data_IF_969282130516
#
_entry.id   IF_969282130516
#
_cell.length_a   1.000
_cell.length_b   1.000
_cell.length_c   1.000
_cell.angle_alpha   90.00
_cell.angle_beta   90.00
_cell.angle_gamma   90.00
#
_symmetry.space_group_name_H-M   'P 1'
#
loop_
_entity.id
_entity.type
_entity.pdbx_description
1 polymer ?
#
# COMPACT_ATOMS: atom_id res chain seq x y z
N UNK A 1 5.04 -11.86 15.46
CA UNK A 1 5.57 -12.53 14.12
C UNK A 1 5.51 -13.94 13.68
N UNK A 2 5.89 -15.03 14.73
CA UNK A 2 5.85 -16.69 14.57
C UNK A 2 4.04 -16.96 13.98
N UNK A 3 3.29 -16.49 14.81
CA UNK A 3 1.84 -16.69 14.59
C UNK A 3 1.44 -16.26 12.59
N UNK A 4 1.98 -15.55 12.57
CA UNK A 4 1.35 -14.85 11.28
C UNK A 4 2.00 -16.08 10.08
N UNK A 5 3.50 -16.02 10.31
CA UNK A 5 3.80 -16.97 9.10
C UNK A 5 3.15 -18.57 9.17
N UNK A 6 2.89 -19.39 10.49
CA UNK A 6 2.28 -20.07 10.67
C UNK A 6 0.82 -20.05 10.19
N UNK A 7 0.21 -19.27 10.28
CA UNK A 7 -1.13 -18.48 9.85
C UNK A 7 -1.28 -18.70 7.98
N UNK A 8 0.16 -18.05 7.46
CA UNK A 8 -0.16 -17.71 5.98
C UNK A 8 0.71 -19.51 5.66
N UNK A 9 1.10 -20.28 6.57
CA UNK A 9 1.63 -21.32 5.75
C UNK A 9 0.17 -22.73 5.06
N UNK A 10 -0.46 -22.06 5.18
CA UNK A 10 -1.66 -23.22 4.39
C UNK A 10 -1.83 -22.50 3.36
N UNK A 11 -2.01 -23.32 2.62
CA UNK A 11 -3.16 -23.28 1.15
C UNK A 11 -4.97 -22.36 1.21
N UNK A 12 -5.19 -22.98 1.92
CA UNK A 12 -6.92 -23.07 2.03
C UNK A 12 -6.64 -21.44 2.84
N UNK A 13 -5.82 -21.35 4.12
CA UNK A 13 -5.87 -19.67 5.00
C UNK A 13 -5.45 -19.08 3.64
N UNK A 14 -4.49 -19.07 2.75
CA UNK A 14 -3.89 -17.63 1.76
C UNK A 14 -5.54 -17.47 1.13
N UNK A 15 -5.63 -18.94 0.28
CA UNK A 15 -7.58 -18.83 -0.63
C UNK A 15 -8.38 -18.06 0.13
N UNK A 16 -8.59 -18.08 0.91
CA UNK A 16 -9.39 -17.60 2.21
C UNK A 16 -8.84 -15.88 2.16
N UNK A 17 -8.07 -15.32 2.41
CA UNK A 17 -7.20 -14.32 2.07
C UNK A 17 -7.33 -13.35 1.07
N UNK A 18 -7.18 -14.25 0.07
CA UNK A 18 -7.47 -13.79 -1.32
C UNK A 18 -9.05 -13.47 -2.22
N UNK A 19 -9.90 -14.08 -1.43
CA UNK A 19 -11.17 -13.97 -1.09
C UNK A 19 -11.46 -12.49 -0.57
N UNK A 20 -11.31 -12.42 0.34
CA UNK A 20 -11.55 -11.67 1.74
C UNK A 20 -10.73 -10.04 0.94
N UNK A 21 -9.51 -10.22 0.23
CA UNK A 21 -8.69 -9.18 -0.20
C UNK A 21 -9.98 -8.25 -1.39
N UNK A 22 -10.93 -9.36 -1.81
CA UNK A 22 -11.56 -8.63 -2.86
C UNK A 22 -13.21 -8.37 -2.54
N UNK A 23 -13.79 -8.59 -1.77
CA UNK A 23 -14.43 -8.28 -0.71
C UNK A 23 -14.73 -8.99 0.62
N UNK A 24 -16.02 -8.54 1.32
CA UNK A 24 -16.18 -9.34 2.60
C UNK A 24 -16.68 -10.48 2.49
N UNK A 25 -16.56 -11.71 3.44
CA UNK A 25 -17.38 -12.53 3.45
C UNK A 25 -17.58 -12.96 4.47
N UNK A 26 -19.18 -13.96 4.81
CA UNK A 26 -19.44 -14.71 5.91
C UNK A 26 -18.64 -16.20 5.41
N UNK A 27 -18.59 -16.86 6.98
CA UNK A 27 -17.90 -17.97 7.17
C UNK A 27 -18.24 -19.14 6.36
N UNK A 28 -19.85 -19.31 6.35
CA UNK A 28 -20.19 -20.33 5.26
C UNK A 28 -19.88 -19.91 3.61
N UNK A 29 -19.76 -18.56 3.28
CA UNK A 29 -19.48 -17.84 2.42
C UNK A 29 -18.11 -18.39 1.43
N UNK A 30 -17.51 -18.42 2.34
CA UNK A 30 -15.60 -18.75 2.27
C UNK A 30 -15.58 -20.40 2.06
N UNK A 31 -16.64 -21.22 3.17
CA UNK A 31 -16.84 -22.69 2.53
C UNK A 31 -17.30 -22.81 1.86
N UNK A 32 -18.63 -22.33 0.82
CA UNK A 32 -18.93 -22.54 -0.23
C UNK A 32 -18.04 -21.61 -1.60
N UNK A 33 -17.65 -21.29 -1.25
CA UNK A 33 -16.40 -20.69 -2.45
C UNK A 33 -14.83 -21.94 -2.62
N UNK A 34 -15.06 -22.26 -1.31
CA UNK A 34 -13.34 -23.54 -1.61
C UNK A 34 -13.70 -24.62 -1.68
N UNK A 35 -15.30 -24.80 -1.76
CA UNK A 35 -15.73 -26.44 -1.64
C UNK A 35 -15.10 -27.03 -0.26
N UNK A 36 -15.47 -26.49 0.98
CA UNK A 36 -15.23 -27.38 2.18
C UNK A 36 -16.11 -27.20 3.39
N UNK A 37 -16.55 -28.00 4.49
CA UNK A 37 -17.12 -27.57 5.23
C UNK A 37 -17.36 -26.20 6.25
N UNK A 38 -18.62 -25.78 6.29
CA UNK A 38 -18.36 -24.57 7.58
C UNK A 38 -17.74 -25.01 8.42
N UNK A 39 -17.87 -25.94 9.34
CA UNK A 39 -16.90 -26.19 10.85
C UNK A 39 -15.38 -26.29 10.50
N UNK A 40 -14.65 -26.89 9.26
CA UNK A 40 -13.56 -26.42 8.52
C UNK A 40 -13.02 -25.26 7.87
N UNK A 41 -14.09 -24.06 7.42
CA UNK A 41 -13.81 -23.13 7.17
C UNK A 41 -13.75 -22.33 8.35
N UNK A 42 -14.35 -22.55 9.82
CA UNK A 42 -14.49 -21.50 10.73
C UNK A 42 -12.89 -21.73 11.28
N UNK A 43 -12.73 -23.10 11.76
CA UNK A 43 -11.73 -23.37 12.17
C UNK A 43 -10.36 -22.61 11.73
N UNK A 44 -10.20 -22.63 10.13
CA UNK A 44 -9.18 -21.43 8.95
C UNK A 44 -9.58 -20.21 9.80
N UNK A 45 -10.56 -20.11 9.90
CA UNK A 45 -10.49 -17.97 10.05
C UNK A 45 -10.69 -17.90 11.41
N UNK A 46 -10.95 -19.18 11.96
CA UNK A 46 -10.05 -18.88 13.93
C UNK A 46 -8.74 -18.70 14.06
N UNK A 47 -7.96 -19.23 13.37
CA UNK A 47 -6.62 -19.18 12.95
C UNK A 47 -5.85 -17.90 12.42
N UNK A 48 -6.88 -17.28 11.38
CA UNK A 48 -6.25 -16.29 11.17
C UNK A 48 -6.77 -14.83 11.90
N UNK A 49 -7.86 -14.86 12.69
CA UNK A 49 -8.18 -14.06 13.48
C UNK A 49 -7.17 -13.90 14.74
N UNK A 50 -6.80 -15.00 14.98
CA UNK A 50 -5.68 -15.32 16.19
C UNK A 50 -4.53 -14.79 15.78
N UNK A 51 -4.13 -15.02 14.17
CA UNK A 51 -2.78 -13.97 14.11
C UNK A 51 -3.08 -12.64 13.30
N UNK A 52 -4.33 -12.10 13.69
CA UNK A 52 -4.74 -10.93 13.15
C UNK A 52 -5.12 -10.24 11.85
N UNK A 53 -4.86 -11.59 10.88
CA UNK A 53 -5.14 -11.26 9.81
C UNK A 53 -6.41 -11.13 9.11
N UNK A 54 -7.05 -11.31 9.93
CA UNK A 54 -9.14 -11.63 10.10
C UNK A 54 -9.89 -10.89 11.17
N UNK A 55 -10.33 -9.91 10.29
CA UNK A 55 -11.70 -9.68 11.71
C UNK A 55 -12.83 -9.71 11.43
N UNK A 56 -13.55 -9.88 12.57
CA UNK A 56 -14.96 -10.24 12.20
C UNK A 56 -15.61 -9.16 12.89
N UNK A 57 -17.21 -8.62 11.98
CA UNK A 57 -17.88 -7.89 12.77
C UNK A 57 -18.96 -8.02 12.64
N UNK A 58 -20.14 -8.15 13.78
CA UNK A 58 -20.94 -8.42 14.29
C UNK A 58 -22.17 -8.04 13.74
N UNK A 59 -23.32 -8.33 12.79
CA UNK A 59 -24.27 -7.14 12.51
C UNK A 59 -25.59 -8.09 12.92
N UNK A 60 -26.15 -7.85 14.00
CA UNK A 60 -27.17 -8.88 14.44
C UNK A 60 -26.74 -10.03 14.78
N UNK A 61 -27.51 -11.67 14.27
CA UNK A 61 -26.96 -12.28 13.90
C UNK A 61 -25.99 -12.99 12.99
N UNK A 62 -25.68 -11.89 12.16
CA UNK A 62 -24.98 -12.21 11.33
C UNK A 62 -23.24 -11.70 11.43
N UNK A 63 -22.36 -12.36 11.29
CA UNK A 63 -20.71 -11.94 11.01
C UNK A 63 -20.02 -12.03 9.99
N UNK A 64 -19.51 -11.36 10.11
CA UNK A 64 -19.00 -10.61 8.05
C UNK A 64 -17.37 -10.43 8.66
N UNK A 65 -16.63 -11.15 7.99
CA UNK A 65 -15.46 -11.15 7.98
C UNK A 65 -14.85 -10.11 6.87
N UNK A 66 -13.90 -9.77 7.63
CA UNK A 66 -12.83 -8.63 6.19
C UNK A 66 -11.70 -8.90 6.76
N UNK A 67 -10.57 -8.42 5.91
CA UNK A 67 -9.06 -9.23 6.24
C UNK A 67 -8.24 -7.65 6.67
N UNK A 68 -7.73 -8.02 7.67
CA UNK A 68 -6.71 -6.82 8.09
C UNK A 68 -5.27 -6.45 7.04
N UNK A 69 -5.59 -5.53 6.32
CA UNK A 69 -5.10 -4.67 5.52
C UNK A 69 -3.71 -4.53 6.04
N UNK A 70 -3.44 -3.81 7.45
CA UNK A 70 -2.24 -3.14 7.67
C UNK A 70 -1.85 -4.71 8.42
N UNK A 71 -2.13 -5.50 9.17
CA UNK A 71 -1.00 -6.59 9.58
C UNK A 71 -0.34 -6.92 8.51
N UNK A 72 -1.47 -7.15 7.51
CA UNK A 72 -0.57 -7.92 6.05
C UNK A 72 0.43 -7.05 5.42
N UNK A 73 0.54 -5.94 5.60
CA UNK A 73 1.55 -5.15 5.12
C UNK A 73 2.98 -4.76 6.65
N UNK A 74 2.51 -4.41 7.91
CA UNK A 74 3.24 -5.05 8.96
C UNK A 74 4.08 -6.20 8.47
N UNK A 75 3.18 -7.66 8.29
CA UNK A 75 3.80 -8.73 8.08
C UNK A 75 4.97 -8.64 6.68
N UNK A 76 4.36 -7.96 5.72
CA UNK A 76 5.60 -7.85 4.11
C UNK A 76 6.86 -6.84 4.66
N UNK A 77 6.40 -5.53 5.71
CA UNK A 77 7.56 -4.56 6.27
C UNK A 77 8.57 -5.60 6.52
N UNK A 78 8.95 -6.56 7.36
CA UNK A 78 9.98 -7.48 7.99
C UNK A 78 10.76 -7.95 6.75
N UNK A 79 10.07 -7.82 5.48
CA UNK A 79 11.35 -8.38 4.11
C UNK A 79 12.10 -7.10 3.91
N UNK A 80 11.45 -5.62 4.24
CA UNK A 80 12.36 -4.93 3.33
C UNK A 80 13.90 -4.93 3.86
N UNK A 81 14.46 -3.90 2.88
CA UNK A 81 16.13 -3.48 3.38
C UNK A 81 15.89 -2.08 4.14
N UNK A 82 16.83 -2.45 5.19
CA UNK A 82 17.27 -1.18 6.14
C UNK A 82 18.58 -0.78 5.42
N UNK A 83 18.51 0.40 5.68
CA UNK A 83 19.90 1.11 5.03
C UNK A 83 20.14 2.54 6.13
N UNK A 84 21.52 2.55 6.62
CA UNK A 84 21.77 3.56 7.83
C UNK A 84 23.30 4.14 7.06
N UNK A 85 22.96 5.39 6.74
CA UNK A 85 23.81 6.21 6.09
C UNK A 85 24.25 7.63 7.12
N UNK A 86 25.29 7.71 7.06
CA UNK A 86 25.35 9.35 7.82
C UNK A 86 25.61 10.60 7.16
N UNK A 87 24.62 11.37 7.32
CA UNK A 87 24.92 12.53 6.51
C UNK A 87 24.91 14.15 7.35
N UNK A 88 25.52 14.92 6.77
CA UNK A 88 25.57 16.23 7.68
C UNK A 88 24.72 16.93 7.98
N UNK A 89 24.80 17.84 8.70
CA UNK A 89 23.80 18.31 9.11
C UNK A 89 23.35 19.70 8.02
N UNK A 90 22.37 19.67 7.40
CA UNK A 90 21.46 20.05 6.42
C UNK A 90 21.13 19.70 4.92
N UNK A 91 21.63 18.19 5.16
CA UNK A 91 21.64 17.52 3.94
C UNK A 91 20.01 17.53 3.29
N UNK A 92 20.03 17.70 2.39
CA UNK A 92 18.65 17.64 1.98
C UNK A 92 17.82 15.72 1.71
N UNK A 93 16.81 15.35 1.90
CA UNK A 93 16.69 13.90 1.97
C UNK A 93 16.86 13.39 0.07
N UNK A 94 16.70 14.48 -0.26
CA UNK A 94 17.31 13.75 -1.49
C UNK A 94 18.70 13.64 -1.73
N UNK A 95 19.48 14.02 -1.15
CA UNK A 95 20.99 14.30 -1.73
C UNK A 95 21.25 12.89 -0.10
N UNK A 96 21.01 12.43 0.67
CA UNK A 96 20.89 11.58 1.83
C UNK A 96 20.25 10.14 0.60
N UNK A 97 19.75 10.09 0.60
CA UNK A 97 18.81 8.97 -0.77
C UNK A 97 19.84 8.73 -2.18
N UNK A 98 20.34 9.70 -1.99
CA UNK A 98 21.13 9.39 -3.41
C UNK A 98 22.49 8.33 -3.27
N UNK A 99 22.62 8.50 -1.86
CA UNK A 99 23.74 7.19 -1.22
C UNK A 99 23.33 5.59 -1.04
N UNK A 100 21.89 5.71 -1.30
CA UNK A 100 21.02 4.24 -1.19
C UNK A 100 21.13 3.66 -2.48
N UNK A 101 21.80 2.59 -2.99
CA UNK A 101 22.13 2.30 -3.98
C UNK A 101 20.29 1.91 -4.54
N UNK A 102 20.26 1.73 -5.91
CA UNK A 102 18.50 1.50 -6.44
C UNK A 102 17.86 2.46 -6.68
N UNK A 103 17.83 3.47 -5.65
CA UNK A 103 16.80 5.10 -6.15
C UNK A 103 16.97 5.55 -7.10
N UNK A 104 15.68 5.68 -7.96
CA UNK A 104 15.68 6.11 -9.14
C UNK A 104 14.79 7.89 -9.23
N UNK A 105 15.51 8.50 -9.66
CA UNK A 105 14.61 9.87 -9.43
C UNK A 105 14.24 10.26 -10.51
N UNK A 106 13.46 11.50 -10.65
CA UNK A 106 12.82 11.81 -12.09
C UNK A 106 12.45 13.47 -11.77
N UNK A 107 12.52 14.30 -12.81
CA UNK A 107 12.60 15.62 -12.47
C UNK A 107 11.37 16.20 -13.14
N UNK A 108 10.16 16.89 -12.70
CA UNK A 108 9.26 17.38 -13.31
C UNK A 108 9.24 18.67 -13.01
N UNK A 109 9.66 19.26 -14.03
CA UNK A 109 9.70 20.98 -13.82
C UNK A 109 11.23 20.99 -12.73
N UNK A 110 10.59 22.03 -11.33
CA UNK A 110 11.60 22.26 -10.61
C UNK A 110 11.73 21.52 -9.33
N UNK A 111 10.54 20.45 -9.33
CA UNK A 111 10.25 19.07 -8.18
C UNK A 111 10.80 18.08 -9.09
N UNK A 112 11.38 17.15 -8.05
CA UNK A 112 12.23 16.08 -7.68
C UNK A 112 11.55 15.03 -7.13
N UNK A 113 11.01 13.46 -7.71
CA UNK A 113 10.34 12.39 -6.74
C UNK A 113 10.85 11.44 -6.95
N UNK A 114 11.02 10.35 -6.20
CA UNK A 114 11.05 9.38 -6.44
C UNK A 114 10.54 8.26 -7.31
N UNK A 115 10.80 7.73 -8.65
CA UNK A 115 10.68 7.01 -9.90
C UNK A 115 10.38 5.50 -9.74
N UNK A 116 11.93 5.08 -9.23
CA UNK A 116 12.15 4.09 -9.24
C UNK A 116 12.66 3.59 -7.46
N UNK A 117 12.44 2.50 -7.26
CA UNK A 117 13.95 1.80 -6.17
C UNK A 117 13.93 0.07 -6.92
N UNK A 118 14.85 -0.19 -6.85
CA UNK A 118 15.82 -1.48 -6.87
C UNK A 118 15.41 -1.86 -8.29
N UNK A 119 15.27 -0.99 -8.95
CA UNK A 119 14.94 -1.36 -10.72
C UNK A 119 13.39 -1.48 -10.86
N UNK A 120 12.22 -1.30 -9.53
CA UNK A 120 10.81 -1.17 -10.12
C UNK A 120 10.11 0.61 -10.13
N UNK A 121 9.30 0.44 -11.07
CA UNK A 121 8.53 1.57 -11.68
C UNK A 121 7.53 1.91 -10.85
N UNK A 122 7.65 3.23 -10.22
CA UNK A 122 6.32 3.76 -9.30
C UNK A 122 6.16 4.51 -9.38
N UNK A 123 5.32 5.01 -8.46
CA UNK A 123 5.16 6.42 -7.21
C UNK A 123 5.03 6.22 -6.40
N UNK A 124 6.27 6.97 -5.53
CA UNK A 124 6.65 6.51 -4.11
C UNK A 124 6.73 7.70 -3.66
N UNK A 125 6.04 7.73 -2.40
CA UNK A 125 6.02 9.36 -1.33
C UNK A 125 7.28 8.86 -0.17
N UNK A 126 7.72 9.97 0.20
CA UNK A 126 8.55 10.04 1.69
C UNK A 126 7.52 10.00 2.82
N UNK A 127 8.26 9.42 4.09
CA UNK A 127 8.04 10.21 5.44
C UNK A 127 8.93 10.58 6.23
N UNK A 128 9.04 11.38 7.10
CA UNK A 128 10.21 11.72 7.92
C UNK A 128 9.85 11.38 9.18
N UNK A 129 10.26 10.82 9.58
CA UNK A 129 9.82 9.93 11.72
C UNK A 129 8.34 9.81 11.59
N UNK A 130 8.21 9.04 10.62
CA UNK A 130 6.75 8.68 10.90
C UNK A 130 5.67 9.93 9.88
N UNK A 131 6.12 10.80 9.59
CA UNK A 131 5.50 11.79 9.13
C UNK A 131 5.34 12.42 7.90
N UNK A 132 4.21 12.67 6.93
CA UNK A 132 4.19 12.72 5.45
C UNK A 132 4.47 14.55 5.17
N UNK A 133 5.61 14.79 4.52
CA UNK A 133 6.20 16.30 4.48
C UNK A 133 4.84 16.80 3.09
N UNK A 134 5.06 18.31 3.72
CA UNK A 134 3.80 18.43 2.25
C UNK A 134 4.73 19.11 1.53
N UNK A 135 6.22 19.12 0.84
CA UNK A 135 6.52 19.42 0.06
C UNK A 135 7.87 18.47 -0.77
N UNK A 136 7.88 18.27 -1.91
CA UNK A 136 9.23 17.77 -2.48
C UNK A 136 10.66 17.55 -1.92
N UNK A 137 11.30 15.97 -2.21
CA UNK A 137 12.00 15.07 -1.51
C UNK A 137 13.13 16.27 -1.36
N UNK A 138 13.44 17.20 -2.88
CA UNK A 138 14.54 18.14 -2.75
C UNK A 138 14.66 19.17 -2.14
N UNK A 139 13.56 19.91 -1.55
CA UNK A 139 13.11 21.01 -0.24
C UNK A 139 13.19 20.35 0.85
N UNK A 140 12.83 19.31 1.34
CA UNK A 140 13.54 18.97 2.79
C UNK A 140 14.89 18.50 3.35
N UNK A 141 14.65 19.33 4.08
CA UNK A 141 16.60 19.34 4.68
C UNK A 141 16.40 18.88 6.40
N UNK A 142 17.54 17.52 6.59
CA UNK A 142 17.79 16.83 7.94
C UNK A 142 18.09 17.58 8.48
N UNK A 143 17.68 18.64 9.23
CA UNK A 143 18.22 19.29 10.45
C UNK A 143 19.16 18.64 11.78
N UNK A 144 18.44 17.13 12.25
CA UNK A 144 19.01 15.87 13.26
C UNK A 144 18.75 14.90 12.55
N UNK A 145 19.06 13.71 12.93
CA UNK A 145 18.92 12.50 12.66
C UNK A 145 17.76 12.11 12.66
N UNK A 146 17.14 10.98 12.02
CA UNK A 146 15.72 10.36 11.88
C UNK A 146 15.80 9.42 10.77
N UNK A 147 14.36 9.28 11.06
CA UNK A 147 14.12 8.06 9.64
C UNK A 147 13.33 8.27 8.63
N UNK A 148 13.93 7.93 7.73
CA UNK A 148 13.38 8.47 6.35
C UNK A 148 12.58 7.18 5.55
N UNK A 149 11.23 7.08 5.52
CA UNK A 149 10.23 5.63 5.34
C UNK A 149 9.81 6.12 3.94
N UNK A 150 10.42 5.14 2.91
CA UNK A 150 9.99 5.10 1.55
C UNK A 150 8.82 4.41 1.04
N UNK A 151 7.50 4.96 0.74
CA UNK A 151 6.57 3.92 0.67
C UNK A 151 6.06 3.78 -0.93
N UNK A 152 5.87 2.37 -1.52
CA UNK A 152 5.36 2.90 -2.98
C UNK A 152 3.62 3.24 -2.89
N UNK A 153 3.28 4.11 -3.62
CA UNK A 153 1.62 4.34 -3.44
C UNK A 153 1.22 2.86 -4.79
N UNK A 154 0.84 2.77 -4.74
CA UNK A 154 -0.49 1.42 -5.94
C UNK A 154 -1.56 2.48 -6.15
N UNK A 155 -1.55 2.75 -7.68
CA UNK A 155 -2.19 3.25 -8.16
C UNK A 155 -4.05 2.91 -7.68
N UNK A 156 -4.98 3.31 -7.62
CA UNK A 156 -6.46 2.65 -7.70
C UNK A 156 -7.13 3.59 -8.31
N UNK A 157 -7.75 3.44 -9.13
CA UNK A 157 -8.84 4.39 -10.11
C UNK A 157 -10.49 4.06 -9.13
N UNK A 158 -10.23 5.55 -8.77
CA UNK A 158 -10.89 6.31 -7.80
C UNK A 158 -12.33 6.65 -8.70
N UNK A 159 -12.16 7.86 -9.84
CA UNK A 159 -12.96 8.43 -10.49
C UNK A 159 -12.81 8.09 -12.00
N UNK A 160 -13.99 8.32 -12.73
CA UNK A 160 -13.22 8.50 -13.88
C UNK A 160 -14.10 9.56 -14.58
N UNK A 161 -13.60 10.72 -15.24
CA UNK A 161 -14.25 12.07 -15.77
C UNK A 161 -14.14 11.68 -17.35
N UNK A 162 -15.17 12.14 -17.96
CA UNK A 162 -15.06 12.59 -19.90
C UNK A 162 -15.15 14.04 -19.67
N UNK A 163 -14.12 14.57 -20.44
CA UNK A 163 -14.17 16.24 -20.06
C UNK A 163 -14.83 16.36 -21.93
N UNK A 164 -15.61 17.44 -22.15
CA UNK A 164 -15.95 17.18 -23.42
C UNK A 164 -16.04 19.04 -23.53
N UNK A 165 -15.14 19.23 -24.29
CA UNK A 165 -14.64 20.59 -24.69
C UNK A 165 -15.55 21.41 -25.89
N UNK A 166 -16.31 22.34 -26.15
CA UNK A 166 -17.24 22.45 -27.15
C UNK A 166 -16.62 23.11 -28.55
N UNK A 167 -16.30 22.96 -29.51
CA UNK A 167 -15.97 23.77 -30.86
C UNK A 167 -16.90 24.57 -31.03
N UNK A 168 -16.34 25.80 -30.57
CA UNK A 168 -17.10 27.24 -31.52
C UNK A 168 -17.05 27.16 -32.61
N UNK A 169 -17.67 26.77 -33.61
CA UNK A 169 -17.95 27.06 -35.06
C UNK A 169 -17.87 28.34 -35.47
N UNK A 170 -16.52 28.92 -36.01
CA UNK A 170 -16.41 30.26 -36.73
C UNK A 170 -17.64 30.48 -37.69
N UNK A 171 -19.01 30.39 -38.06
CA UNK A 171 -19.63 30.37 -39.08
C UNK A 171 -19.07 32.21 -39.90
N UNK A 172 -18.64 32.33 -40.60
CA UNK A 172 -18.50 33.39 -41.36
C UNK A 172 -19.51 34.12 -41.91
N UNK A 173 -20.07 35.35 -41.29
CA UNK A 173 -21.23 36.04 -42.74
C UNK A 173 -20.14 36.76 -42.64
N UNK A 174 -19.52 37.06 -43.93
CA UNK A 174 -19.24 38.71 -44.54
C UNK A 174 -20.37 38.89 -45.30
N UNK A 175 -20.49 40.12 -45.43
CA UNK A 175 -21.95 40.99 -45.92
C UNK A 175 -21.94 40.48 -47.49
#
# INVERSE_FOLDING_TARGET
MMMIFKALSSKTRMEMLKLLMKTDYHVSGLAKALGISVPVAAKHVRILEDAELVNRKTFGKTHVLTVNRAKLYDAMETFSEDYEIEARKGTSILDALKDVSGIGIKKIGDKEFIASIDGEEGFYIYEVNGKSPNMPINEYTMVQGGEIEIKRLVPVLKKRVKVTVPVKSKTKEEK
#
